data_IF_730467808302
#
_entry.id   IF_730467808302
#
_cell.length_a   1.000
_cell.length_b   1.000
_cell.length_c   1.000
_cell.angle_alpha   90.00
_cell.angle_beta   90.00
_cell.angle_gamma   90.00
#
_symmetry.space_group_name_H-M   'P 1'
#
loop_
_entity.id
_entity.type
_entity.pdbx_description
1 polymer ?
#
# COMPACT_ATOMS: atom_id res chain seq x y z
N UNK A 1 -12.01 -98.02 -12.90
CA UNK A 1 -10.63 -96.86 -11.69
C UNK A 1 -11.79 -95.38 -12.58
N UNK A 2 -12.24 -94.64 -11.60
CA UNK A 2 -11.98 -93.97 -10.88
C UNK A 2 -11.66 -92.38 -11.01
N UNK A 3 -12.06 -91.30 -10.83
CA UNK A 3 -13.07 -90.81 -9.86
C UNK A 3 -13.63 -89.41 -10.77
N UNK A 4 -15.24 -89.32 -10.74
CA UNK A 4 -15.72 -87.94 -9.92
C UNK A 4 -15.34 -86.84 -9.73
N UNK A 5 -15.72 -86.05 -9.94
CA UNK A 5 -15.75 -84.31 -8.87
C UNK A 5 -14.22 -83.46 -8.58
N UNK A 6 -14.28 -82.96 -9.28
CA UNK A 6 -13.81 -81.36 -8.32
C UNK A 6 -14.83 -80.12 -9.15
N UNK A 7 -15.14 -79.85 -7.54
CA UNK A 7 -15.80 -77.92 -7.27
C UNK A 7 -15.35 -77.28 -7.97
N UNK A 8 -16.14 -76.13 -8.54
CA UNK A 8 -15.82 -74.68 -9.04
C UNK A 8 -15.90 -74.18 -7.75
N UNK A 9 -14.88 -73.41 -7.52
CA UNK A 9 -14.55 -72.25 -6.27
C UNK A 9 -14.71 -71.20 -6.79
N UNK A 10 -15.67 -70.39 -6.98
CA UNK A 10 -16.00 -68.69 -7.16
C UNK A 10 -15.26 -67.84 -6.28
N UNK A 11 -14.42 -67.38 -6.63
CA UNK A 11 -13.76 -66.37 -5.75
C UNK A 11 -14.04 -65.39 -6.13
N UNK A 12 -15.23 -64.30 -5.47
CA UNK A 12 -15.23 -62.92 -5.66
C UNK A 12 -14.65 -62.25 -4.66
N UNK A 13 -13.52 -61.80 -5.34
CA UNK A 13 -12.52 -60.54 -4.87
C UNK A 13 -13.26 -59.39 -4.53
N UNK A 14 -12.99 -58.68 -2.75
CA UNK A 14 -13.63 -57.92 -2.50
C UNK A 14 -13.04 -56.32 -3.04
N UNK A 15 -13.73 -55.38 -3.31
CA UNK A 15 -14.03 -54.27 -3.63
C UNK A 15 -13.02 -53.11 -2.91
N UNK A 16 -11.78 -52.94 -2.37
CA UNK A 16 -10.97 -52.73 -1.20
C UNK A 16 -10.54 -51.14 -1.68
N UNK A 17 -10.31 -51.21 -3.41
CA UNK A 17 -9.37 -50.28 -4.01
C UNK A 17 -9.95 -48.89 -4.48
N UNK A 18 -11.21 -48.70 -4.40
CA UNK A 18 -12.14 -47.61 -4.41
C UNK A 18 -12.35 -46.69 -3.59
N UNK A 19 -12.41 -47.43 -2.84
CA UNK A 19 -12.73 -45.82 -1.23
C UNK A 19 -11.28 -45.39 -0.85
N UNK A 20 -9.92 -45.40 -0.62
CA UNK A 20 -8.59 -44.74 -0.66
C UNK A 20 -8.33 -44.03 -1.58
N UNK A 21 -8.83 -43.70 -2.85
CA UNK A 21 -8.74 -42.79 -3.81
C UNK A 21 -9.62 -41.67 -3.81
N UNK A 22 -10.93 -41.70 -3.42
CA UNK A 22 -11.74 -40.65 -3.58
C UNK A 22 -11.52 -39.74 -2.31
N UNK A 23 -10.93 -39.90 -1.20
CA UNK A 23 -10.04 -39.31 -0.08
C UNK A 23 -8.81 -38.36 -0.02
N UNK A 24 -8.14 -39.02 -0.88
CA UNK A 24 -7.14 -38.22 -1.46
C UNK A 24 -7.27 -37.16 -2.97
N UNK A 25 -8.15 -37.72 -3.24
CA UNK A 25 -9.04 -36.28 -4.12
C UNK A 25 -9.32 -35.61 -3.87
N UNK A 26 -10.39 -35.97 -2.41
CA UNK A 26 -11.24 -34.99 -1.88
C UNK A 26 -9.74 -34.17 -1.40
N UNK A 27 -8.93 -34.29 -0.65
CA UNK A 27 -7.59 -33.61 0.09
C UNK A 27 -6.78 -32.63 -0.80
N UNK A 28 -6.63 -33.11 -2.22
CA UNK A 28 -6.21 -32.54 -3.12
C UNK A 28 -7.02 -31.04 -3.60
N UNK A 29 -8.45 -31.22 -3.69
CA UNK A 29 -9.29 -30.38 -4.13
C UNK A 29 -9.37 -29.59 -2.76
N UNK A 30 -9.29 -29.81 -2.03
CA UNK A 30 -9.08 -28.67 -0.55
C UNK A 30 -7.81 -27.99 -0.64
N UNK A 31 -7.10 -28.72 -1.16
CA UNK A 31 -5.44 -27.99 -0.99
C UNK A 31 -5.86 -26.71 -1.86
N UNK A 32 -6.15 -27.18 -3.43
CA UNK A 32 -6.17 -26.32 -4.70
C UNK A 32 -7.19 -24.96 -4.34
N UNK A 33 -8.11 -25.36 -3.56
CA UNK A 33 -8.91 -24.40 -3.05
C UNK A 33 -8.10 -23.33 -2.41
N UNK A 34 -7.72 -23.52 -1.69
CA UNK A 34 -6.72 -22.75 -0.34
C UNK A 34 -5.91 -22.48 -1.17
N UNK A 35 -5.12 -22.91 -2.32
CA UNK A 35 -3.78 -21.97 -3.36
C UNK A 35 -5.14 -20.95 -3.96
N UNK A 36 -6.18 -20.82 -4.16
CA UNK A 36 -7.13 -19.79 -5.11
C UNK A 36 -7.35 -18.76 -4.07
N UNK A 37 -7.52 -18.72 -2.78
CA UNK A 37 -7.74 -17.78 -1.75
C UNK A 37 -6.30 -16.84 -1.13
N UNK A 38 -5.41 -16.57 -2.13
CA UNK A 38 -4.40 -16.05 -2.47
C UNK A 38 -4.84 -14.44 -2.19
N UNK A 39 -4.99 -13.29 -0.86
CA UNK A 39 -5.27 -12.25 -1.44
C UNK A 39 -4.57 -11.61 -2.58
N UNK A 40 -5.26 -11.13 -3.14
CA UNK A 40 -4.13 -10.38 -4.24
C UNK A 40 -3.87 -9.48 -4.01
N UNK A 41 -2.45 -9.18 -3.52
CA UNK A 41 -1.46 -8.07 -2.97
C UNK A 41 -1.49 -7.22 -4.27
N UNK A 42 -2.33 -6.99 -5.51
CA UNK A 42 -2.70 -6.19 -6.58
C UNK A 42 -3.12 -4.77 -6.41
N UNK A 43 -2.42 -4.12 -5.40
CA UNK A 43 -2.69 -2.66 -4.99
C UNK A 43 -1.62 -2.01 -5.15
N UNK A 44 -0.23 -2.73 -5.14
CA UNK A 44 1.06 -1.87 -5.52
C UNK A 44 1.82 -1.95 -7.12
N UNK A 45 1.12 -1.82 -8.06
CA UNK A 45 2.10 -2.19 -9.19
C UNK A 45 2.18 -0.77 -9.82
N UNK A 46 1.46 0.68 -9.41
CA UNK A 46 1.88 1.76 -9.87
C UNK A 46 2.16 2.78 -9.01
N UNK A 47 2.55 2.56 -7.85
CA UNK A 47 3.28 3.20 -6.85
C UNK A 47 4.63 2.48 -5.57
N UNK A 48 5.94 2.85 -6.02
CA UNK A 48 6.90 2.34 -5.26
C UNK A 48 7.26 3.31 -4.45
N UNK A 49 8.17 2.76 -3.41
CA UNK A 49 9.05 3.47 -2.31
C UNK A 49 10.51 3.49 -2.99
N UNK A 50 11.27 4.50 -2.81
CA UNK A 50 12.70 4.63 -3.37
C UNK A 50 13.65 5.09 -2.62
N UNK A 51 13.18 5.82 -1.52
CA UNK A 51 13.37 7.14 0.07
C UNK A 51 12.29 6.57 1.02
N UNK A 52 13.21 5.94 2.11
CA UNK A 52 12.44 5.51 3.29
C UNK A 52 12.96 5.71 4.88
N UNK A 53 13.58 6.70 5.26
CA UNK A 53 14.27 6.94 6.43
C UNK A 53 13.67 7.99 6.98
N UNK A 54 13.77 7.59 8.26
CA UNK A 54 13.26 8.35 9.60
C UNK A 54 14.37 8.45 10.37
N UNK A 55 14.34 9.83 10.93
CA UNK A 55 15.41 10.24 11.79
C UNK A 55 15.21 10.70 13.45
N UNK A 56 15.82 9.88 14.24
CA UNK A 56 15.38 10.70 15.67
C UNK A 56 16.35 11.56 15.94
N UNK A 57 15.98 12.82 15.90
CA UNK A 57 17.21 14.11 16.57
C UNK A 57 17.12 14.10 17.59
N UNK A 58 18.44 14.62 18.25
CA UNK A 58 18.75 15.02 19.42
C UNK A 58 17.71 15.79 20.41
N UNK A 59 16.77 16.09 19.99
CA UNK A 59 15.90 17.01 20.67
C UNK A 59 14.45 16.21 20.61
N UNK A 60 14.17 14.51 20.21
CA UNK A 60 13.33 13.84 20.72
C UNK A 60 12.39 14.19 19.77
N UNK A 61 12.92 14.53 18.40
CA UNK A 61 12.28 14.61 17.25
C UNK A 61 11.72 13.89 16.21
N UNK A 62 11.15 13.56 15.65
CA UNK A 62 11.33 12.41 14.65
C UNK A 62 10.95 13.30 12.69
N UNK A 63 12.14 12.98 12.14
CA UNK A 63 12.13 13.61 10.78
C UNK A 63 12.08 12.52 10.11
N UNK A 64 10.87 12.94 8.93
CA UNK A 64 10.93 11.76 8.01
C UNK A 64 11.44 12.46 6.73
N UNK A 65 12.14 11.51 5.62
CA UNK A 65 12.23 11.74 4.12
C UNK A 65 11.80 10.33 3.89
N UNK A 66 10.99 10.85 2.64
CA UNK A 66 10.48 9.89 1.80
C UNK A 66 10.52 10.39 0.45
N UNK A 67 10.93 9.51 -0.78
CA UNK A 67 10.77 9.77 -2.32
C UNK A 67 9.89 8.16 -2.71
N UNK A 68 8.85 8.80 -3.33
CA UNK A 68 7.95 7.40 -4.15
C UNK A 68 8.43 7.62 -6.05
N UNK A 69 8.42 6.26 -6.23
CA UNK A 69 8.34 6.28 -7.76
C UNK A 69 6.77 6.04 -8.16
N UNK A 70 5.81 6.69 -8.84
CA UNK A 70 4.73 6.87 -9.02
C UNK A 70 4.31 7.01 -10.36
N UNK A 71 3.63 6.10 -11.25
CA UNK A 71 3.52 5.93 -12.37
C UNK A 71 1.72 5.93 -12.35
N UNK A 72 1.49 6.97 -13.60
CA UNK A 72 -0.21 7.14 -13.35
C UNK A 72 -0.51 6.08 -14.79
N UNK A 73 -1.39 5.47 -14.34
CA UNK A 73 -2.34 4.79 -15.60
C UNK A 73 -2.77 6.05 -16.83
N UNK A 74 -3.09 5.34 -17.99
CA UNK A 74 -3.55 5.73 -18.84
C UNK A 74 -4.30 6.47 -18.80
N UNK A 75 -5.99 6.37 -18.28
CA UNK A 75 -7.22 7.21 -17.83
C UNK A 75 -7.25 8.46 -16.83
N UNK A 76 -5.93 8.22 -15.77
CA UNK A 76 -5.40 9.54 -15.36
C UNK A 76 -4.63 10.32 -15.81
N UNK A 77 -3.10 10.06 -17.06
CA UNK A 77 -2.95 10.32 -17.79
C UNK A 77 -3.79 11.50 -18.99
N UNK A 78 -5.09 10.62 -19.16
CA UNK A 78 -6.14 11.34 -20.23
C UNK A 78 -6.81 12.62 -19.27
N UNK A 79 -7.04 12.39 -18.01
CA UNK A 79 -7.98 12.87 -17.26
C UNK A 79 -6.75 14.58 -16.67
N UNK A 80 -5.76 14.05 -16.43
CA UNK A 80 -4.80 15.16 -16.18
C UNK A 80 -4.98 16.19 -17.45
N UNK A 81 -4.68 15.71 -18.48
CA UNK A 81 -4.17 16.44 -19.88
C UNK A 81 -5.85 17.39 -20.07
N UNK A 82 -7.11 17.18 -20.19
CA UNK A 82 -8.14 17.49 -19.41
C UNK A 82 -8.36 18.63 -18.61
N UNK A 83 -7.68 18.70 -17.62
CA UNK A 83 -7.50 19.99 -16.85
C UNK A 83 -8.26 19.07 -15.29
N UNK A 84 -8.52 17.85 -15.49
CA UNK A 84 -8.64 17.51 -14.12
C UNK A 84 -7.54 17.56 -13.14
N UNK A 85 -7.15 18.36 -12.26
CA UNK A 85 -6.20 18.10 -11.25
C UNK A 85 -6.55 16.63 -10.34
N UNK A 86 -5.49 15.99 -10.14
CA UNK A 86 -4.87 14.70 -9.11
C UNK A 86 -4.51 15.46 -8.09
N UNK A 87 -5.28 14.57 -6.65
CA UNK A 87 -4.63 15.02 -5.48
C UNK A 87 -3.75 13.80 -4.99
N UNK A 88 -2.52 13.81 -4.63
CA UNK A 88 -2.11 13.14 -3.71
C UNK A 88 -2.02 13.13 -2.27
N UNK A 89 -2.31 12.18 -1.40
CA UNK A 89 -1.97 12.75 0.38
C UNK A 89 -1.00 11.80 0.49
N UNK A 90 0.29 12.51 0.99
CA UNK A 90 1.24 11.34 2.06
C UNK A 90 0.62 11.42 3.53
N UNK A 91 0.47 10.04 3.80
CA UNK A 91 0.36 9.68 5.36
C UNK A 91 1.63 9.34 5.98
N UNK A 92 1.28 9.35 7.26
CA UNK A 92 2.88 8.94 8.39
C UNK A 92 1.74 8.24 9.35
N UNK A 93 2.00 7.52 9.68
CA UNK A 93 1.74 7.00 11.48
C UNK A 93 2.83 6.11 12.00
N UNK A 94 2.70 5.88 13.22
CA UNK A 94 2.99 4.87 14.28
C UNK A 94 2.76 3.95 14.40
N UNK A 95 3.62 2.74 14.28
CA UNK A 95 2.53 1.31 14.23
C UNK A 95 2.79 0.34 15.31
N UNK A 96 3.88 0.67 15.99
CA UNK A 96 4.21 0.39 18.04
C UNK A 96 3.48 0.91 18.56
N UNK A 97 2.77 0.01 20.01
CA UNK A 97 2.62 0.72 21.17
C UNK A 97 3.88 1.07 22.44
N UNK A 98 4.98 1.94 22.16
CA UNK A 98 5.27 3.02 23.26
C UNK A 98 4.63 2.81 24.43
N UNK A 99 4.70 2.83 25.63
CA UNK A 99 4.26 3.39 26.59
C UNK A 99 4.05 5.03 26.29
N UNK A 100 5.06 5.57 25.48
CA UNK A 100 4.51 7.23 25.10
C UNK A 100 3.55 7.31 23.84
N UNK A 101 3.17 6.37 23.41
CA UNK A 101 1.96 6.34 22.44
C UNK A 101 0.43 6.45 23.19
N UNK A 102 0.58 6.14 24.39
CA UNK A 102 -0.51 6.31 25.06
C UNK A 102 -0.47 7.29 26.36
N UNK A 103 0.64 8.19 26.22
CA UNK A 103 0.90 9.79 27.00
C UNK A 103 0.44 10.46 26.03
N UNK A 104 1.00 10.54 24.97
CA UNK A 104 0.78 11.30 23.79
C UNK A 104 -1.06 11.68 23.31
N UNK A 105 -1.52 9.95 23.68
CA UNK A 105 -3.13 10.27 23.22
C UNK A 105 -4.26 11.57 24.23
N UNK A 106 -3.37 11.39 25.49
CA UNK A 106 -4.04 12.25 26.42
C UNK A 106 -4.00 13.74 26.39
N UNK A 107 -2.90 14.25 25.83
CA UNK A 107 -1.70 15.69 25.51
C UNK A 107 -2.49 16.91 24.92
N UNK A 108 -2.16 17.09 23.47
CA UNK A 108 -2.58 17.52 22.57
C UNK A 108 -2.51 16.74 20.55
N UNK A 109 -3.52 16.18 20.60
CA UNK A 109 -4.19 15.96 19.82
C UNK A 109 -5.09 17.06 19.08
N UNK A 110 -3.86 18.46 18.78
CA UNK A 110 -4.24 19.80 18.86
C UNK A 110 -3.31 20.61 17.90
N UNK A 111 -2.92 19.74 16.57
CA UNK A 111 -2.35 20.55 15.61
C UNK A 111 -0.87 20.02 14.54
N UNK A 112 -1.15 18.42 14.19
CA UNK A 112 -0.46 17.31 13.31
C UNK A 112 -0.68 16.94 12.62
N UNK A 113 -1.15 18.28 11.79
CA UNK A 113 -1.76 17.40 10.00
C UNK A 113 -0.48 16.31 9.80
N UNK A 114 -1.33 15.00 10.07
CA UNK A 114 -0.32 13.74 9.74
C UNK A 114 -0.62 13.59 8.30
N UNK A 115 -0.51 14.20 7.92
CA UNK A 115 -0.70 14.22 5.97
C UNK A 115 -0.32 15.34 4.84
N UNK A 116 0.54 15.15 4.28
CA UNK A 116 1.03 15.90 3.06
C UNK A 116 0.02 16.21 2.09
N UNK A 117 -0.61 17.09 1.06
CA UNK A 117 -1.33 17.36 0.33
C UNK A 117 -0.52 17.29 -0.79
N UNK A 118 -0.72 16.88 -1.85
CA UNK A 118 0.01 17.30 -3.44
C UNK A 118 -1.09 17.15 -4.24
N UNK A 119 -1.16 18.88 -4.93
CA UNK A 119 -2.30 18.95 -5.90
C UNK A 119 -1.39 18.55 -7.40
N UNK A 120 -1.33 18.07 -8.04
CA UNK A 120 -0.70 17.85 -9.48
C UNK A 120 -2.10 18.36 -10.65
N UNK A 121 -1.47 19.42 -11.34
CA UNK A 121 -2.09 19.73 -12.62
C UNK A 121 -1.85 19.89 -13.95
N UNK A 122 -2.46 20.05 -14.35
CA UNK A 122 -1.38 20.51 -16.53
C UNK A 122 -2.40 21.82 -16.44
N UNK A 123 -1.15 22.95 -17.43
CA UNK A 123 -1.87 23.77 -18.01
C UNK A 123 -1.74 23.99 -19.48
N UNK A 124 -2.67 23.39 -20.27
CA UNK A 124 -2.86 23.34 -22.04
C UNK A 124 -1.91 24.30 -22.63
N UNK A 125 -2.42 25.41 -22.39
CA UNK A 125 -1.59 26.73 -22.84
C UNK A 125 0.05 26.80 -22.58
N UNK A 126 0.80 26.19 -21.63
CA UNK A 126 1.95 26.84 -21.48
C UNK A 126 2.56 25.25 -21.65
N UNK A 127 1.63 24.17 -21.83
CA UNK A 127 2.09 22.84 -21.87
C UNK A 127 3.19 22.64 -20.63
N UNK A 128 2.85 23.36 -19.02
CA UNK A 128 3.22 22.84 -17.84
C UNK A 128 2.43 21.68 -17.06
N UNK A 129 3.37 20.93 -16.49
CA UNK A 129 2.89 20.41 -15.02
C UNK A 129 2.95 20.83 -14.43
N UNK A 130 2.07 21.49 -13.19
CA UNK A 130 2.18 22.07 -11.77
C UNK A 130 1.94 21.60 -10.79
N UNK A 131 2.87 21.45 -9.73
CA UNK A 131 2.36 20.83 -8.76
C UNK A 131 2.72 21.79 -7.21
N UNK A 132 1.35 22.01 -6.30
CA UNK A 132 1.35 22.44 -5.26
C UNK A 132 1.40 21.54 -3.95
N UNK A 133 1.90 22.08 -3.06
CA UNK A 133 1.89 21.38 -2.25
C UNK A 133 2.07 22.83 -0.65
N UNK A 134 0.87 22.40 0.09
CA UNK A 134 0.39 24.13 0.69
C UNK A 134 0.77 25.23 0.37
N UNK A 135 1.42 26.21 0.15
CA UNK A 135 2.05 27.66 0.19
C UNK A 135 2.85 27.13 -1.51
N UNK A 136 3.16 26.46 -1.43
CA UNK A 136 4.27 25.98 -2.48
C UNK A 136 3.97 25.50 -3.74
N UNK A 137 4.40 26.16 -4.93
CA UNK A 137 4.29 25.80 -6.37
C UNK A 137 5.11 25.58 -7.34
N UNK A 138 5.07 24.18 -7.98
CA UNK A 138 6.93 24.06 -8.67
C UNK A 138 6.48 23.78 -10.33
N UNK A 139 6.90 24.39 -11.17
CA UNK A 139 6.49 23.96 -12.58
C UNK A 139 7.64 22.62 -12.84
N UNK A 140 7.02 21.32 -13.82
CA UNK A 140 7.58 20.83 -14.83
C UNK A 140 7.16 20.67 -16.16
N UNK A 141 8.69 20.44 -16.78
CA UNK A 141 7.89 19.96 -18.24
C UNK A 141 7.30 18.82 -18.95
N UNK A 142 7.64 17.68 -18.15
CA UNK A 142 6.73 16.62 -18.62
C UNK A 142 6.66 15.75 -17.10
N UNK A 143 5.46 15.12 -17.17
CA UNK A 143 4.61 14.75 -16.14
C UNK A 143 5.53 13.65 -15.70
N UNK A 144 6.33 12.98 -15.83
CA UNK A 144 7.44 11.92 -15.27
C UNK A 144 8.20 12.99 -14.44
N UNK A 145 8.79 14.08 -14.36
CA UNK A 145 9.44 14.90 -13.71
C UNK A 145 8.83 15.39 -12.93
N UNK A 146 7.63 15.87 -13.16
CA UNK A 146 6.32 16.68 -12.00
C UNK A 146 6.53 14.99 -10.50
N UNK A 147 5.99 13.66 -11.42
CA UNK A 147 5.23 12.54 -10.33
C UNK A 147 6.89 12.66 -9.23
N UNK A 148 7.78 12.44 -9.89
CA UNK A 148 9.20 12.54 -9.33
C UNK A 148 9.07 13.01 -8.08
N UNK A 149 8.07 14.46 -8.05
CA UNK A 149 8.23 15.88 -6.68
C UNK A 149 7.01 14.99 -6.47
N UNK A 150 5.84 14.21 -6.26
CA UNK A 150 5.01 13.74 -5.44
C UNK A 150 5.43 12.64 -4.34
N UNK A 151 4.87 12.73 -2.97
CA UNK A 151 5.56 12.11 -2.38
C UNK A 151 6.99 12.23 -1.76
N UNK A 152 8.00 13.02 -2.51
CA UNK A 152 9.24 13.49 -2.24
C UNK A 152 9.25 14.64 -1.06
N UNK A 153 9.46 14.53 0.08
CA UNK A 153 9.68 15.01 1.17
C UNK A 153 10.88 14.88 2.03
N UNK A 154 11.68 16.03 2.72
CA UNK A 154 13.19 15.55 3.02
C UNK A 154 12.50 16.46 4.58
N UNK A 155 13.33 15.64 5.82
CA UNK A 155 12.60 16.36 6.66
C UNK A 155 11.44 16.84 7.54
N UNK A 156 10.70 16.03 6.85
CA UNK A 156 9.47 16.17 7.14
C UNK A 156 9.06 16.32 9.03
N UNK A 157 8.49 16.76 9.56
CA UNK A 157 8.86 16.84 11.26
C UNK A 157 7.25 16.56 11.66
N UNK A 158 7.55 15.58 12.21
CA UNK A 158 5.87 14.60 12.33
C UNK A 158 5.62 15.06 14.05
N UNK A 159 6.64 14.93 14.90
CA UNK A 159 6.73 14.97 16.13
C UNK A 159 7.15 16.13 16.42
N UNK A 160 6.49 16.84 17.76
CA UNK A 160 6.67 17.96 18.32
C UNK A 160 8.47 17.75 18.74
N UNK A 161 9.36 18.96 19.21
CA UNK A 161 10.25 18.48 20.47
C UNK A 161 9.96 17.64 21.62
N UNK A 162 11.02 17.07 21.77
CA UNK A 162 11.27 15.95 23.44
C UNK A 162 9.94 14.63 23.60
N UNK A 163 9.53 14.65 22.45
CA UNK A 163 8.33 13.47 21.93
C UNK A 163 9.13 12.42 22.33
N UNK A 164 10.03 12.02 21.81
CA UNK A 164 10.65 10.73 21.51
C UNK A 164 12.15 10.78 22.53
N UNK A 165 12.15 11.79 23.61
CA UNK A 165 13.62 12.17 24.76
C UNK A 165 13.87 10.99 25.58
N UNK A 166 12.51 10.03 26.26
CA UNK A 166 12.90 8.94 26.78
C UNK A 166 12.78 7.42 26.05
N UNK A 167 13.00 7.43 24.64
CA UNK A 167 12.19 6.32 23.40
C UNK A 167 13.51 5.76 23.15
N UNK A 168 13.94 4.62 23.31
CA UNK A 168 15.25 4.32 22.00
C UNK A 168 15.04 4.30 20.70
N UNK A 169 15.73 4.72 19.88
CA UNK A 169 15.21 4.70 18.55
C UNK A 169 15.03 3.72 17.80
N UNK A 170 15.48 2.53 18.28
CA UNK A 170 15.27 1.20 18.00
C UNK A 170 13.98 0.35 18.14
N UNK A 171 13.31 0.81 18.91
CA UNK A 171 11.82 0.68 19.29
C UNK A 171 10.62 1.05 18.42
N UNK A 172 11.27 2.25 18.03
CA UNK A 172 9.90 3.35 17.21
C UNK A 172 9.90 2.93 15.77
N UNK A 173 8.83 2.37 15.45
CA UNK A 173 7.89 1.74 14.30
C UNK A 173 7.30 2.93 13.77
N UNK A 174 7.34 3.08 12.31
CA UNK A 174 7.21 4.63 11.34
C UNK A 174 6.74 4.09 10.25
N UNK A 175 5.68 4.22 9.99
CA UNK A 175 5.27 4.17 8.18
C UNK A 175 4.81 5.09 7.33
N UNK A 176 5.00 5.07 6.34
CA UNK A 176 4.46 6.14 5.42
C UNK A 176 3.83 5.51 4.17
N UNK A 177 2.84 6.64 3.64
CA UNK A 177 1.61 5.79 2.78
C UNK A 177 1.31 7.09 2.07
N UNK A 178 1.89 6.51 0.37
CA UNK A 178 0.97 7.84 -0.68
C UNK A 178 0.17 6.87 -1.43
N UNK A 179 -1.10 8.15 -1.46
CA UNK A 179 -2.44 7.70 -2.08
C UNK A 179 -3.02 8.44 -2.95
N UNK A 180 -3.35 7.84 -4.05
CA UNK A 180 -4.31 8.97 -4.88
C UNK A 180 -5.49 9.08 -4.37
N UNK A 181 -5.88 10.24 -3.98
CA UNK A 181 -7.45 11.03 -3.32
C UNK A 181 -8.44 10.97 -4.04
N UNK A 182 -9.17 10.36 -4.60
CA UNK A 182 -10.74 10.43 -5.28
C UNK A 182 -11.66 11.30 -4.40
N UNK A 183 -11.22 11.44 -3.48
CA UNK A 183 -12.84 12.21 -2.88
C UNK A 183 -12.48 14.16 -2.95
N UNK A 184 -11.65 14.07 -4.01
CA UNK A 184 -11.79 15.56 -4.21
C UNK A 184 -11.27 15.28 -6.01
N UNK A 185 -11.69 14.85 -6.19
CA UNK A 185 -12.06 15.33 -8.01
C UNK A 185 -13.27 15.45 -8.24
N UNK A 186 -14.14 16.04 -9.12
CA UNK A 186 -15.40 16.48 -9.47
C UNK A 186 -16.09 15.62 -9.60
N UNK A 187 -17.10 15.62 -8.90
CA UNK A 187 -18.80 14.57 -8.62
C UNK A 187 -18.72 13.64 -10.31
N UNK A 188 -18.38 14.61 -11.56
CA UNK A 188 -18.70 13.20 -12.58
C UNK A 188 -17.42 12.21 -12.42
N UNK A 189 -16.23 12.64 -12.13
CA UNK A 189 -15.23 12.08 -12.13
C UNK A 189 -15.08 10.81 -10.70
N UNK A 190 -15.96 11.13 -9.84
CA UNK A 190 -16.17 9.99 -8.58
C UNK A 190 -17.00 8.62 -9.24
N UNK A 191 -17.37 9.15 -9.69
CA UNK A 191 -18.32 7.97 -10.48
C UNK A 191 -17.23 6.56 -11.36
N UNK A 192 -16.32 7.21 -11.87
CA UNK A 192 -15.25 6.51 -12.72
C UNK A 192 -14.65 5.81 -11.03
N UNK A 193 -14.28 6.18 -10.40
CA UNK A 193 -13.31 5.81 -9.28
C UNK A 193 -13.91 5.19 -8.64
N UNK A 194 -15.08 5.38 -8.33
CA UNK A 194 -16.00 3.91 -7.76
C UNK A 194 -16.07 2.39 -8.41
N UNK A 195 -15.96 2.58 -10.00
CA UNK A 195 -15.97 1.38 -10.63
C UNK A 195 -14.58 0.45 -11.15
N UNK A 196 -13.67 1.88 -11.27
CA UNK A 196 -12.30 1.40 -12.13
C UNK A 196 -10.87 1.08 -11.09
N UNK A 197 -10.06 0.55 -10.71
CA UNK A 197 -9.31 0.24 -10.02
C UNK A 197 -7.89 1.05 -11.15
N UNK A 198 -7.99 1.51 -11.49
CA UNK A 198 -6.94 1.97 -12.89
C UNK A 198 -7.10 3.95 -11.93
N UNK A 199 -7.86 4.20 -11.13
CA UNK A 199 -8.43 5.50 -10.53
C UNK A 199 -8.10 5.40 -8.90
N UNK A 200 -7.34 4.66 -8.67
CA UNK A 200 -7.43 4.35 -7.41
C UNK A 200 -5.61 3.78 -7.05
N UNK A 201 -4.96 4.61 -6.85
CA UNK A 201 -3.27 4.62 -6.62
C UNK A 201 -2.93 4.65 -5.19
N UNK A 202 -2.48 3.40 -4.72
CA UNK A 202 -2.15 3.46 -3.32
C UNK A 202 -0.53 2.90 -2.85
N UNK A 203 0.40 3.16 -2.07
CA UNK A 203 1.71 2.89 -2.13
C UNK A 203 1.34 1.16 -1.18
N UNK A 204 0.53 1.34 -0.08
CA UNK A 204 0.53 0.38 0.94
C UNK A 204 0.73 1.68 2.12
N UNK A 205 0.83 1.12 3.01
CA UNK A 205 1.67 1.24 4.54
C UNK A 205 3.36 1.01 4.15
N UNK A 206 4.32 1.72 4.58
CA UNK A 206 6.07 1.05 4.08
C UNK A 206 6.41 1.70 4.89
N UNK A 207 7.41 0.51 5.93
CA UNK A 207 7.78 1.23 7.20
C UNK A 207 9.48 1.92 7.03
N UNK A 208 9.22 2.59 7.36
CA UNK A 208 10.78 3.64 7.77
C UNK A 208 11.53 3.15 8.45
N UNK A 209 13.16 3.42 8.04
CA UNK A 209 14.05 2.21 8.15
C UNK A 209 14.22 4.07 9.50
N UNK A 210 14.36 3.49 10.65
CA UNK A 210 14.85 4.53 11.53
C UNK A 210 16.01 4.64 12.15
N UNK A 211 16.99 5.81 11.96
CA UNK A 211 18.05 5.84 12.36
C UNK A 211 18.12 6.96 13.46
N UNK A 212 19.05 6.95 14.47
CA UNK A 212 19.63 8.44 15.25
C UNK A 212 20.31 9.41 14.08
N UNK A 213 20.48 10.79 14.39
CA UNK A 213 20.34 11.61 14.30
C UNK A 213 21.54 12.15 14.36
#
# INVERSE_FOLDING_TARGET
MAFTTHSSANSRKPAYGRIVRSARAAAAVLLFAVILLRPSEAAAENISITRQTATVTADGRLDISSRFHTELPDPLKQALKQGVPLYFTLNYQLSAPTMVAYKFKLGQLVGSDNSVTYKLSFHPLTNRYRITVGTFSTEYGSLETALRGIGAIANWRVLPKGTLDDTDWREIKAEVRLSLSTNQLPKPFQINALTAKNWQLDSGWKPLVVSKG
#
